data_IF_085337218597
#
_entry.id   IF_085337218597
#
_cell.length_a   1.000
_cell.length_b   1.000
_cell.length_c   1.000
_cell.angle_alpha   90.00
_cell.angle_beta   90.00
_cell.angle_gamma   90.00
#
_symmetry.space_group_name_H-M   'P 1'
#
loop_
_entity.id
_entity.type
_entity.pdbx_description
1 polymer ?
#
# COMPACT_ATOMS: atom_id res chain seq x y z
N UNK A 1 20.10 22.51 -11.50
CA UNK A 1 20.19 23.20 -12.38
C UNK A 1 21.89 23.77 -12.51
N UNK A 2 22.88 23.09 -13.41
CA UNK A 2 24.06 23.53 -13.56
C UNK A 2 24.15 24.42 -14.32
N UNK A 3 25.04 25.47 -15.18
CA UNK A 3 24.91 25.32 -16.42
C UNK A 3 25.96 24.37 -17.18
N UNK A 4 25.55 23.86 -18.47
CA UNK A 4 26.29 23.19 -19.33
C UNK A 4 26.78 24.44 -19.80
N UNK A 5 28.37 24.21 -19.85
CA UNK A 5 28.97 25.55 -20.26
C UNK A 5 29.55 24.37 -21.29
N UNK A 6 28.98 24.38 -22.49
CA UNK A 6 29.40 24.26 -23.66
C UNK A 6 30.71 24.66 -24.34
N UNK A 7 31.85 24.16 -24.34
CA UNK A 7 32.61 24.54 -24.32
C UNK A 7 33.06 24.15 -25.86
N UNK A 8 32.96 25.74 -26.50
CA UNK A 8 32.53 26.16 -28.09
C UNK A 8 34.75 25.89 -28.36
N UNK A 9 34.76 24.52 -29.11
CA UNK A 9 36.65 24.97 -29.92
C UNK A 9 35.96 25.73 -31.01
N UNK A 10 36.91 26.99 -30.74
CA UNK A 10 37.13 27.73 -31.76
C UNK A 10 37.90 26.98 -32.92
N UNK A 11 37.92 26.57 -33.85
CA UNK A 11 39.15 26.27 -34.49
C UNK A 11 39.44 27.41 -36.00
N UNK A 12 40.96 28.07 -36.06
CA UNK A 12 41.39 28.98 -37.37
C UNK A 12 41.39 28.03 -38.19
N UNK A 13 41.23 28.66 -39.12
CA UNK A 13 41.16 27.47 -40.56
C UNK A 13 41.85 28.50 -41.37
N UNK A 14 43.15 28.30 -41.97
CA UNK A 14 44.17 29.14 -43.08
C UNK A 14 43.43 28.23 -44.06
N UNK A 15 43.46 29.03 -45.37
CA UNK A 15 43.37 27.91 -46.27
C UNK A 15 44.44 28.63 -47.57
N UNK A 16 44.64 27.89 -48.39
CA UNK A 16 45.46 28.36 -49.36
C UNK A 16 45.10 28.08 -50.74
N UNK A 17 45.17 29.34 -51.45
CA UNK A 17 44.52 29.08 -53.09
C UNK A 17 44.88 28.09 -54.18
N UNK A 18 44.12 27.23 -54.77
CA UNK A 18 43.95 26.27 -55.71
C UNK A 18 43.15 26.09 -57.02
N UNK A 19 43.93 26.10 -58.17
CA UNK A 19 42.88 26.04 -59.05
C UNK A 19 40.97 25.68 -59.05
N UNK A 20 41.24 25.03 -57.96
CA UNK A 20 39.92 24.45 -57.61
C UNK A 20 39.09 25.26 -56.60
N UNK A 21 39.73 26.21 -56.41
CA UNK A 21 39.00 26.98 -55.31
C UNK A 21 40.18 27.38 -54.13
N UNK A 22 39.73 27.80 -52.82
CA UNK A 22 40.62 27.75 -51.61
C UNK A 22 39.92 26.56 -50.75
N UNK A 23 41.45 25.73 -50.69
CA UNK A 23 41.56 24.70 -49.80
C UNK A 23 42.58 24.82 -48.60
N UNK A 24 41.80 24.24 -47.00
CA UNK A 24 42.47 24.57 -46.11
C UNK A 24 44.09 23.96 -46.34
N UNK A 25 44.69 24.50 -45.76
CA UNK A 25 46.36 23.97 -45.48
C UNK A 25 46.54 22.69 -44.56
N UNK A 26 47.55 22.07 -44.79
CA UNK A 26 47.75 20.49 -43.98
C UNK A 26 48.14 20.88 -42.75
N UNK A 27 48.25 22.00 -41.99
CA UNK A 27 48.43 22.60 -40.49
C UNK A 27 47.06 22.51 -40.38
N UNK A 28 46.27 23.82 -41.16
CA UNK A 28 44.75 23.76 -40.47
C UNK A 28 43.77 22.32 -40.78
N UNK A 29 43.91 21.53 -41.64
CA UNK A 29 43.58 19.75 -41.66
C UNK A 29 44.20 18.84 -40.15
N UNK A 30 45.26 19.70 -39.56
CA UNK A 30 45.88 18.74 -38.27
C UNK A 30 45.00 19.38 -37.64
N UNK A 31 44.50 20.55 -37.46
CA UNK A 31 43.70 21.13 -36.21
C UNK A 31 42.34 20.85 -36.20
N UNK A 32 41.76 20.32 -37.34
CA UNK A 32 40.66 20.11 -37.59
C UNK A 32 40.05 18.40 -36.97
N UNK A 33 41.05 17.64 -37.43
CA UNK A 33 41.62 16.49 -37.02
C UNK A 33 41.78 16.12 -35.43
N UNK A 34 42.54 17.27 -34.75
CA UNK A 34 42.52 17.46 -33.66
C UNK A 34 41.63 17.18 -32.91
N UNK A 35 40.75 18.51 -33.00
CA UNK A 35 39.58 19.11 -32.48
C UNK A 35 38.14 17.66 -32.49
N UNK A 36 38.89 17.36 -33.97
CA UNK A 36 37.39 15.84 -34.02
C UNK A 36 37.65 14.92 -33.05
N UNK A 37 39.05 14.94 -32.63
CA UNK A 37 39.32 14.00 -31.56
C UNK A 37 38.61 13.95 -30.12
N UNK A 38 39.00 15.46 -30.09
CA UNK A 38 38.64 15.99 -28.47
C UNK A 38 37.38 15.75 -28.60
N UNK A 39 36.58 16.24 -28.86
CA UNK A 39 34.86 16.15 -28.94
C UNK A 39 34.36 14.65 -29.19
N UNK A 40 35.54 13.20 -29.72
CA UNK A 40 34.57 12.24 -30.15
C UNK A 40 35.37 10.97 -28.36
N UNK A 41 36.00 12.17 -28.19
CA UNK A 41 36.64 11.18 -26.52
C UNK A 41 35.65 11.91 -24.97
N UNK A 42 35.45 12.98 -25.66
CA UNK A 42 34.45 13.72 -24.71
C UNK A 42 32.47 13.18 -24.62
N UNK A 43 32.30 12.76 -25.93
CA UNK A 43 31.44 12.08 -25.91
C UNK A 43 31.44 10.82 -25.97
N UNK A 44 32.43 9.96 -25.54
CA UNK A 44 32.79 8.74 -25.45
C UNK A 44 32.37 8.70 -24.13
N UNK A 45 33.62 9.56 -23.23
CA UNK A 45 33.02 9.43 -21.51
C UNK A 45 31.74 10.31 -21.24
N UNK A 46 31.27 10.75 -21.84
CA UNK A 46 29.95 11.44 -21.35
C UNK A 46 28.51 10.20 -21.45
N UNK A 47 28.74 8.84 -22.73
CA UNK A 47 28.47 8.07 -22.79
C UNK A 47 28.66 6.64 -21.75
N UNK A 48 29.87 6.74 -21.57
CA UNK A 48 30.31 6.02 -20.34
C UNK A 48 29.47 6.30 -18.61
N UNK A 49 29.91 7.82 -18.67
CA UNK A 49 28.89 8.47 -17.62
C UNK A 49 27.64 8.33 -17.54
N UNK A 50 26.77 8.55 -18.30
CA UNK A 50 25.13 8.46 -18.63
C UNK A 50 25.06 7.06 -18.14
N UNK A 51 25.52 6.05 -19.05
CA UNK A 51 25.48 4.42 -18.91
C UNK A 51 25.71 4.28 -17.34
N UNK A 52 26.30 4.62 -16.46
CA UNK A 52 26.91 4.29 -15.59
C UNK A 52 25.58 5.31 -14.21
N UNK A 53 25.45 6.18 -14.46
CA UNK A 53 24.44 6.90 -14.07
C UNK A 53 22.78 5.87 -14.03
N UNK A 54 22.70 5.46 -15.19
CA UNK A 54 21.17 5.29 -16.16
C UNK A 54 21.36 3.44 -15.07
N UNK A 55 22.75 3.05 -15.29
CA UNK A 55 22.67 1.80 -14.50
C UNK A 55 22.52 1.66 -12.94
N UNK A 56 22.83 2.57 -12.15
CA UNK A 56 22.66 2.49 -10.81
C UNK A 56 21.27 3.56 -10.51
N UNK A 57 20.93 4.28 -11.57
CA UNK A 57 19.17 4.19 -11.21
C UNK A 57 18.59 3.61 -11.25
N UNK A 58 18.69 1.93 -11.95
CA UNK A 58 18.02 0.93 -12.68
C UNK A 58 18.35 0.10 -11.29
N UNK A 59 19.36 -0.30 -10.82
CA UNK A 59 20.11 -0.47 -9.00
C UNK A 59 18.45 -0.67 -8.50
N UNK A 60 18.79 1.21 -8.42
CA UNK A 60 17.92 1.56 -7.04
C UNK A 60 16.60 1.35 -7.22
N UNK A 61 15.57 1.62 -8.59
CA UNK A 61 14.67 0.96 -8.63
C UNK A 61 14.43 -0.30 -8.39
N UNK A 62 14.84 -1.31 -8.89
CA UNK A 62 15.19 -2.73 -8.77
C UNK A 62 15.02 -3.06 -6.78
N UNK A 63 15.49 -2.05 -6.01
CA UNK A 63 15.92 -2.36 -4.46
C UNK A 63 14.39 -1.73 -3.87
N UNK A 64 13.93 -1.08 -4.32
CA UNK A 64 12.78 -0.14 -4.19
C UNK A 64 11.81 -0.83 -4.17
N UNK A 65 11.47 -1.41 -5.42
CA UNK A 65 10.65 -2.44 -5.99
C UNK A 65 10.69 -3.98 -5.33
N UNK A 66 12.09 -4.12 -4.59
CA UNK A 66 12.05 -5.61 -3.77
C UNK A 66 11.34 -5.34 -2.44
N UNK A 67 12.03 -3.95 -1.95
CA UNK A 67 10.78 -3.39 -0.66
C UNK A 67 9.40 -3.11 -0.58
N UNK A 68 9.04 -2.51 -2.06
CA UNK A 68 7.99 -2.60 -1.79
C UNK A 68 7.10 -3.45 -1.35
N UNK A 69 7.12 -5.13 -2.42
CA UNK A 69 6.42 -6.10 -2.55
C UNK A 69 6.78 -6.92 -1.24
N UNK A 70 7.76 -6.72 -0.61
CA UNK A 70 7.81 -6.95 0.89
C UNK A 70 6.64 -6.24 1.60
N UNK A 71 6.60 -4.88 1.38
CA UNK A 71 5.98 -4.20 2.15
C UNK A 71 4.06 -4.56 1.96
N UNK A 72 3.66 -4.62 0.46
CA UNK A 72 2.95 -4.89 0.16
C UNK A 72 2.35 -6.38 0.76
N UNK A 73 3.30 -7.74 0.45
CA UNK A 73 3.18 -8.51 0.82
C UNK A 73 2.28 -8.91 2.46
N UNK A 74 3.29 -7.77 3.42
CA UNK A 74 2.90 -7.46 5.02
C UNK A 74 1.60 -7.37 5.16
N UNK A 75 1.40 -6.01 3.76
CA UNK A 75 -0.25 -5.77 4.66
C UNK A 75 -1.07 -6.50 3.94
N UNK A 76 -1.29 -6.84 2.93
CA UNK A 76 -2.17 -8.06 2.42
C UNK A 76 -2.30 -9.13 3.71
N UNK A 77 -1.28 -10.15 4.18
CA UNK A 77 -1.19 -10.79 5.07
C UNK A 77 -1.92 -10.09 6.34
N UNK A 78 -1.67 -8.61 6.61
CA UNK A 78 -2.31 -8.15 8.01
C UNK A 78 -3.95 -7.94 7.97
N UNK A 79 -4.03 -7.56 6.33
CA UNK A 79 -5.16 -7.60 6.04
C UNK A 79 -6.46 -8.44 6.13
N UNK A 80 -5.83 -9.93 5.61
CA UNK A 80 -6.13 -11.28 5.53
C UNK A 80 -6.50 -11.46 7.53
N UNK A 81 -5.76 -11.67 8.20
CA UNK A 81 -5.55 -11.54 9.78
C UNK A 81 -7.07 -10.79 9.99
N UNK A 82 -6.95 -9.61 9.57
CA UNK A 82 -7.85 -8.50 10.24
C UNK A 82 -9.44 -9.16 10.08
N UNK A 83 -9.31 -9.41 8.87
CA UNK A 83 -10.88 -10.05 8.19
C UNK A 83 -10.90 -11.17 9.09
N UNK A 84 -9.94 -11.80 9.66
CA UNK A 84 -10.10 -13.42 10.03
C UNK A 84 -10.97 -13.63 11.37
N UNK A 85 -10.14 -12.18 12.09
CA UNK A 85 -10.66 -11.51 13.74
C UNK A 85 -12.00 -10.65 13.51
N UNK A 86 -12.24 -10.40 12.35
CA UNK A 86 -13.59 -9.70 12.26
C UNK A 86 -14.93 -10.89 12.18
N UNK A 87 -14.46 -11.18 11.86
CA UNK A 87 -15.29 -12.44 11.32
C UNK A 87 -15.67 -13.55 12.16
N UNK A 88 -14.46 -13.76 13.46
CA UNK A 88 -14.87 -14.14 14.64
C UNK A 88 -14.99 -13.63 16.11
N UNK A 89 -14.86 -12.19 16.01
CA UNK A 89 -15.70 -11.36 16.53
C UNK A 89 -17.24 -11.36 16.51
N UNK A 90 -17.55 -10.94 15.30
CA UNK A 90 -19.29 -11.26 14.77
C UNK A 90 -19.57 -12.71 14.94
N UNK A 91 -19.56 -13.87 14.80
CA UNK A 91 -20.03 -15.00 15.61
C UNK A 91 -19.62 -15.09 17.14
N UNK A 92 -18.66 -14.43 17.71
CA UNK A 92 -18.97 -14.75 19.48
C UNK A 92 -20.19 -13.45 19.49
N UNK A 93 -20.23 -12.31 19.26
CA UNK A 93 -21.32 -11.42 19.02
C UNK A 93 -22.64 -12.41 18.88
N UNK A 94 -22.78 -12.86 17.87
CA UNK A 94 -23.88 -13.58 17.56
C UNK A 94 -24.46 -14.98 18.85
N UNK A 95 -22.82 -15.16 18.93
CA UNK A 95 -23.57 -16.47 20.18
C UNK A 95 -23.50 -15.96 21.44
N UNK A 96 -22.91 -14.51 21.86
CA UNK A 96 -23.62 -14.08 22.46
C UNK A 96 -25.29 -13.20 22.87
N UNK A 97 -25.56 -13.12 21.82
CA UNK A 97 -26.76 -12.46 21.71
C UNK A 97 -27.78 -13.94 21.44
N UNK A 98 -27.57 -15.32 21.27
CA UNK A 98 -28.23 -15.72 21.27
C UNK A 98 -28.43 -16.80 22.59
N UNK A 99 -27.14 -16.86 23.87
CA UNK A 99 -27.22 -16.69 25.12
C UNK A 99 -28.04 -16.07 25.55
N UNK A 100 -28.30 -14.89 25.16
CA UNK A 100 -28.88 -14.09 26.22
C UNK A 100 -30.39 -14.01 25.73
N UNK A 101 -30.83 -13.97 24.84
CA UNK A 101 -32.20 -14.42 24.07
C UNK A 101 -32.87 -15.91 24.88
N UNK A 102 -31.86 -16.84 25.14
CA UNK A 102 -32.37 -18.65 25.87
C UNK A 102 -32.14 -17.86 26.93
N UNK A 103 -31.43 -17.17 28.04
CA UNK A 103 -31.40 -16.66 28.74
C UNK A 103 -32.96 -15.60 29.13
N UNK A 104 -33.75 -15.05 28.28
CA UNK A 104 -34.52 -14.54 28.56
C UNK A 104 -35.67 -14.94 28.30
N UNK A 105 -35.70 -15.76 27.67
CA UNK A 105 -36.72 -17.06 27.13
C UNK A 105 -37.10 -17.84 28.49
N UNK A 106 -36.14 -18.27 28.83
CA UNK A 106 -35.49 -19.51 30.38
C UNK A 106 -36.91 -18.46 31.58
N UNK A 107 -36.37 -17.42 31.62
CA UNK A 107 -36.96 -16.38 32.54
C UNK A 107 -38.67 -15.76 32.66
N UNK A 108 -38.44 -15.69 31.32
CA UNK A 108 -40.15 -15.73 31.03
C UNK A 108 -41.13 -16.88 31.02
N UNK A 109 -40.47 -18.35 31.08
CA UNK A 109 -41.11 -19.39 31.52
C UNK A 109 -41.34 -19.58 32.96
N UNK A 110 -40.03 -19.15 33.50
CA UNK A 110 -39.83 -19.62 34.94
C UNK A 110 -40.94 -18.14 35.75
N UNK A 111 -41.36 -16.75 35.12
CA UNK A 111 -42.15 -16.12 35.33
C UNK A 111 -43.38 -16.74 35.09
N UNK A 112 -43.90 -17.33 33.94
CA UNK A 112 -45.07 -17.61 33.65
C UNK A 112 -45.52 -18.52 34.91
N UNK A 113 -44.56 -19.55 35.15
CA UNK A 113 -44.62 -20.83 36.17
C UNK A 113 -45.21 -20.23 37.55
N UNK A 114 -44.64 -19.43 37.80
CA UNK A 114 -44.63 -18.72 39.17
C UNK A 114 -45.89 -17.49 39.04
N UNK A 115 -46.34 -17.28 38.05
CA UNK A 115 -48.07 -16.48 38.19
C UNK A 115 -48.53 -17.68 38.18
N UNK A 116 -48.58 -18.96 37.70
CA UNK A 116 -49.68 -19.66 37.58
C UNK A 116 -49.59 -20.49 39.02
N UNK A 117 -48.26 -20.67 39.56
CA UNK A 117 -48.38 -21.29 40.94
C UNK A 117 -49.53 -20.20 42.24
N UNK A 118 -48.56 -19.02 42.18
CA UNK A 118 -49.27 -17.89 42.56
C UNK A 118 -51.01 -17.98 42.70
N UNK A 119 -51.24 -18.31 41.27
CA UNK A 119 -53.00 -18.16 41.28
C UNK A 119 -53.52 -19.19 42.29
N UNK A 120 -52.68 -20.48 41.69
CA UNK A 120 -53.11 -21.78 42.48
C UNK A 120 -53.29 -21.83 43.80
N UNK A 121 -52.55 -20.77 44.56
CA UNK A 121 -51.73 -20.89 46.07
C UNK A 121 -53.23 -19.98 46.82
N UNK A 122 -53.50 -18.95 45.55
CA UNK A 122 -54.31 -17.73 46.30
C UNK A 122 -55.82 -18.15 46.36
N UNK A 123 -56.13 -18.92 45.45
CA UNK A 123 -57.36 -20.28 44.76
C UNK A 123 -57.59 -20.35 46.08
N UNK A 124 -56.74 -21.29 46.70
CA UNK A 124 -56.81 -22.67 47.72
C UNK A 124 -57.16 -21.61 49.19
N UNK A 125 -56.19 -20.50 48.95
CA UNK A 125 -56.21 -19.58 50.23
C UNK A 125 -57.69 -19.24 50.98
N UNK A 126 -58.26 -18.91 49.42
CA UNK A 126 -59.90 -17.87 49.56
C UNK A 126 -60.46 -19.28 49.50
N UNK A 127 -60.59 -20.55 48.98
CA UNK A 127 -61.49 -21.59 49.58
C UNK A 127 -61.17 -21.96 50.90
N UNK A 128 -60.21 -21.88 50.93
CA UNK A 128 -59.88 -22.36 52.70
C UNK A 128 -60.34 -21.06 53.38
N UNK A 129 -60.43 -19.91 53.33
CA UNK A 129 -61.13 -18.99 54.60
C UNK A 129 -62.39 -18.95 54.25
N UNK A 130 -63.05 -19.05 52.60
CA UNK A 130 -64.73 -19.09 52.51
C UNK A 130 -65.45 -20.62 53.79
N UNK A 131 -64.14 -21.93 53.13
CA UNK A 131 -65.32 -22.73 54.23
C UNK A 131 -64.97 -22.50 55.73
N UNK A 132 -63.50 -21.48 56.09
CA UNK A 132 -63.78 -21.25 57.93
C UNK A 132 -64.71 -20.16 58.03
N UNK A 133 -65.39 -19.70 57.07
CA UNK A 133 -66.10 -18.39 57.33
C UNK A 133 -67.57 -18.85 57.22
N UNK A 134 -67.83 -20.34 56.54
CA UNK A 134 -68.99 -21.03 56.96
C UNK A 134 -70.19 -20.55 55.55
N UNK A 135 -69.25 -20.01 54.66
CA UNK A 135 -69.47 -18.37 53.45
C UNK A 135 -69.35 -19.95 52.11
N UNK A 136 -70.90 -20.41 51.36
CA UNK A 136 -70.97 -21.65 50.68
C UNK A 136 -70.36 -20.72 49.15
#
# INVERSE_FOLDING_TARGET
>A
MGPSDSKEIKIEIEAIETPAGLVPNLESIKKIAHALNLINDEVILNHEEIKKEVINKMESIENELKVFKKIFAEKVITSEILSLKLQKLEEKVEASFSDVNKRIENLSNEIKNFEKSMKIVIADSIHHFMRGAGIK
#
